data_IF_252846749623
#
_entry.id   IF_252846749623
#
_cell.length_a   1.000
_cell.length_b   1.000
_cell.length_c   1.000
_cell.angle_alpha   90.00
_cell.angle_beta   90.00
_cell.angle_gamma   90.00
#
_symmetry.space_group_name_H-M   'P 1'
#
loop_
_entity.id
_entity.type
_entity.pdbx_description
1 polymer ?
#
# COMPACT_ATOMS: atom_id res chain seq x y z
N UNK A 1 -6.59 20.33 -11.36
CA UNK A 1 -7.46 19.44 -10.20
C UNK A 1 -6.30 18.68 -9.69
N UNK A 2 -5.77 18.81 -8.23
CA UNK A 2 -5.50 18.18 -7.59
C UNK A 2 -5.55 16.59 -7.64
N UNK A 3 -4.33 15.62 -7.89
CA UNK A 3 -4.96 14.12 -8.02
C UNK A 3 -5.09 14.05 -5.96
N UNK A 4 -5.93 13.83 -6.16
CA UNK A 4 -6.55 12.96 -4.64
C UNK A 4 -6.23 11.42 -4.67
N UNK A 5 -4.97 11.16 -3.83
CA UNK A 5 -4.99 9.62 -3.77
C UNK A 5 -6.25 9.17 -3.14
N UNK A 6 -6.57 8.11 -3.24
CA UNK A 6 -7.73 7.42 -2.73
C UNK A 6 -7.56 5.93 -2.65
N UNK A 7 -7.67 5.56 -1.38
CA UNK A 7 -8.00 4.20 -0.57
C UNK A 7 -9.43 3.74 -0.61
N UNK A 8 -9.48 2.04 -0.83
CA UNK A 8 -11.05 1.39 -0.53
C UNK A 8 -11.63 2.29 0.44
N UNK A 9 -12.68 2.53 0.80
CA UNK A 9 -13.83 2.88 2.21
C UNK A 9 -13.95 1.35 2.65
N UNK A 10 -13.32 0.01 2.68
CA UNK A 10 -13.38 -0.70 3.67
C UNK A 10 -12.32 -1.02 4.33
N UNK A 11 -11.30 -0.31 4.27
CA UNK A 11 -10.12 -0.14 4.99
C UNK A 11 -10.62 0.58 6.05
N UNK A 12 -11.64 1.78 6.25
CA UNK A 12 -12.43 2.19 7.71
C UNK A 12 -12.91 0.73 8.53
N UNK A 13 -13.31 -0.03 7.96
CA UNK A 13 -13.51 -1.43 8.76
C UNK A 13 -12.31 -2.56 9.53
N UNK A 14 -11.08 -2.28 9.26
CA UNK A 14 -10.01 -2.57 9.88
C UNK A 14 -9.82 -2.16 11.09
N UNK A 15 -9.98 -0.45 10.94
CA UNK A 15 -9.57 0.47 12.24
C UNK A 15 -10.96 0.08 12.99
N UNK A 16 -11.87 0.02 12.68
CA UNK A 16 -13.12 -0.35 13.54
C UNK A 16 -12.91 -2.07 14.41
N UNK A 17 -12.13 -2.51 13.68
CA UNK A 17 -12.58 -4.51 14.07
C UNK A 17 -10.96 -4.19 15.45
N UNK A 18 -10.44 -3.46 15.03
CA UNK A 18 -9.14 -2.78 16.15
C UNK A 18 -9.53 -2.54 17.44
N UNK A 19 -10.48 -1.12 17.31
CA UNK A 19 -11.04 -0.71 18.28
C UNK A 19 -12.20 -1.43 19.04
N UNK A 20 -12.77 -2.69 18.40
CA UNK A 20 -13.94 -3.47 19.02
C UNK A 20 -13.14 -3.89 19.93
N UNK A 21 -11.69 -5.01 19.62
CA UNK A 21 -10.80 -5.71 20.26
C UNK A 21 -10.47 -5.12 21.00
N UNK A 22 -9.68 -3.87 20.87
CA UNK A 22 -9.08 -3.31 22.27
C UNK A 22 -10.06 -2.94 23.03
N UNK A 23 -11.76 -2.59 22.79
CA UNK A 23 -12.63 -2.18 24.18
C UNK A 23 -12.69 -0.86 24.07
N UNK A 24 -11.70 0.39 22.72
CA UNK A 24 -12.11 1.62 23.05
C UNK A 24 -13.13 1.88 22.18
N UNK A 25 -13.83 2.82 23.14
CA UNK A 25 -14.91 3.79 22.48
C UNK A 25 -14.94 5.13 22.17
N UNK A 26 -15.06 5.38 21.14
CA UNK A 26 -14.88 6.54 20.77
C UNK A 26 -16.12 7.27 20.04
N UNK A 27 -17.22 8.11 20.28
CA UNK A 27 -17.99 8.29 19.54
C UNK A 27 -18.01 9.13 18.09
N UNK A 28 -17.21 9.62 18.07
CA UNK A 28 -16.01 10.55 17.42
C UNK A 28 -15.40 9.93 16.32
N UNK A 29 -15.00 8.73 16.69
CA UNK A 29 -14.38 8.27 15.47
C UNK A 29 -15.24 7.06 15.38
N UNK A 30 -16.21 6.57 15.79
CA UNK A 30 -17.01 5.79 15.40
C UNK A 30 -17.64 6.35 14.14
N UNK A 31 -18.30 7.77 14.23
CA UNK A 31 -19.42 8.60 13.99
C UNK A 31 -17.76 8.72 12.26
N UNK A 32 -17.44 9.12 12.17
CA UNK A 32 -15.92 9.33 11.38
C UNK A 32 -15.91 7.81 10.03
N UNK A 33 -16.17 7.21 10.73
CA UNK A 33 -15.58 5.67 10.58
C UNK A 33 -17.12 5.41 9.89
N UNK A 34 -18.14 5.25 10.28
CA UNK A 34 -19.22 5.52 9.62
C UNK A 34 -19.52 6.38 8.22
N UNK A 35 -19.25 7.56 8.79
CA UNK A 35 -19.33 7.96 7.25
C UNK A 35 -18.21 7.67 6.06
N UNK A 36 -17.09 7.18 6.34
CA UNK A 36 -16.28 6.49 5.51
C UNK A 36 -16.10 5.04 4.84
N UNK A 37 -17.06 4.44 5.66
CA UNK A 37 -17.80 3.42 5.14
C UNK A 37 -18.79 3.23 4.13
N UNK A 38 -19.64 3.78 4.01
CA UNK A 38 -20.76 4.29 2.91
C UNK A 38 -19.66 5.18 1.84
N UNK A 39 -18.58 5.42 1.99
CA UNK A 39 -17.94 6.11 0.23
C UNK A 39 -17.17 4.98 -0.06
N UNK A 40 -17.38 4.24 -1.14
CA UNK A 40 -16.72 3.38 -2.30
C UNK A 40 -14.93 3.93 -2.20
N UNK A 41 -14.83 5.29 -1.87
CA UNK A 41 -13.16 5.13 -1.47
C UNK A 41 -13.17 6.58 -1.01
N UNK A 42 -12.32 6.53 0.06
CA UNK A 42 -11.92 7.57 1.00
C UNK A 42 -10.45 8.86 0.33
N UNK A 43 -10.09 9.75 0.88
CA UNK A 43 -8.93 10.68 0.18
C UNK A 43 -7.78 9.93 1.41
N UNK A 44 -6.14 9.84 0.87
CA UNK A 44 -5.51 9.43 1.77
C UNK A 44 -5.67 10.14 3.18
N UNK A 45 -5.91 11.43 2.78
CA UNK A 45 -5.91 12.99 3.93
C UNK A 45 -6.74 12.16 5.10
N UNK A 46 -8.31 12.07 4.59
CA UNK A 46 -9.28 11.76 5.10
C UNK A 46 -8.84 10.13 6.62
N UNK A 47 -7.79 9.45 5.59
CA UNK A 47 -7.55 7.86 6.51
C UNK A 47 -6.41 8.35 6.73
N UNK A 48 -5.77 9.33 6.79
CA UNK A 48 -4.58 9.71 7.83
C UNK A 48 -4.82 10.28 9.06
N UNK A 49 -5.90 11.38 8.82
CA UNK A 49 -6.67 11.94 9.97
C UNK A 49 -7.10 11.04 10.95
N UNK A 50 -8.00 10.03 10.75
CA UNK A 50 -8.42 8.77 11.69
C UNK A 50 -7.61 7.93 11.85
N UNK A 51 -6.49 7.63 11.39
CA UNK A 51 -4.98 6.71 12.37
C UNK A 51 -4.55 7.79 13.48
N UNK A 52 -4.20 9.12 12.81
CA UNK A 52 -3.92 9.79 13.92
C UNK A 52 -4.99 10.24 15.10
N UNK A 53 -6.18 10.20 15.06
CA UNK A 53 -7.01 10.17 15.67
C UNK A 53 -7.00 9.15 17.03
N UNK A 54 -6.51 7.56 16.26
CA UNK A 54 -6.65 6.35 16.94
C UNK A 54 -5.63 6.48 17.63
N UNK A 55 -4.25 7.11 17.11
CA UNK A 55 -2.76 7.03 17.96
C UNK A 55 -3.05 8.18 18.85
N UNK A 56 -3.57 9.15 19.36
CA UNK A 56 -4.34 9.54 20.40
C UNK A 56 -5.05 9.13 21.29
N UNK A 57 -5.92 7.90 20.85
CA UNK A 57 -6.25 7.07 21.71
C UNK A 57 -5.43 6.16 22.40
N UNK A 58 -4.23 5.70 21.84
CA UNK A 58 -3.46 5.00 22.54
C UNK A 58 -2.52 5.45 22.62
N UNK A 59 -1.64 6.43 23.08
CA UNK A 59 -0.22 6.78 23.04
C UNK A 59 0.46 5.79 23.52
N UNK A 60 1.51 5.86 22.45
CA UNK A 60 2.98 5.10 23.04
C UNK A 60 2.91 3.22 22.70
N UNK A 61 1.56 3.47 22.27
CA UNK A 61 1.27 1.81 21.86
C UNK A 61 1.74 1.62 20.08
N UNK A 62 2.13 0.78 19.84
CA UNK A 62 2.55 0.54 17.99
C UNK A 62 0.94 0.33 17.41
N UNK A 63 0.04 1.51 17.31
CA UNK A 63 -0.93 1.45 16.76
C UNK A 63 -1.52 0.95 15.22
N UNK A 64 -0.14 1.37 14.55
CA UNK A 64 -0.14 1.17 13.41
C UNK A 64 -0.26 -0.52 12.97
N UNK A 65 0.90 -1.02 13.66
CA UNK A 65 1.00 -2.18 13.84
C UNK A 65 0.06 -3.78 14.04
N UNK A 66 -0.42 -2.88 15.09
CA UNK A 66 -2.00 -3.31 15.50
C UNK A 66 -3.25 -3.24 14.73
N UNK A 67 -3.48 -2.32 14.18
CA UNK A 67 -4.31 -2.11 13.01
C UNK A 67 -4.05 -2.27 11.50
N UNK A 68 -2.92 -2.60 11.27
CA UNK A 68 -2.23 -3.43 10.04
C UNK A 68 -3.06 -4.94 10.13
N UNK A 69 -2.51 -5.44 11.54
CA UNK A 69 -2.63 -6.77 11.52
C UNK A 69 -3.97 -7.25 11.69
N UNK A 70 -5.12 -6.60 11.87
CA UNK A 70 -6.28 -6.84 11.32
C UNK A 70 -7.34 -6.72 10.09
N UNK A 71 -6.16 -7.00 9.04
CA UNK A 71 -6.51 -6.68 7.90
C UNK A 71 -7.43 -8.67 7.50
N UNK A 72 -8.22 -8.22 6.67
CA UNK A 72 -8.74 -9.52 6.06
C UNK A 72 -8.69 -9.63 4.61
N UNK A 73 -8.93 -10.53 4.20
CA UNK A 73 -8.88 -10.28 2.38
C UNK A 73 -10.13 -9.31 1.65
N UNK A 74 -11.22 -9.45 2.48
CA UNK A 74 -12.59 -8.97 2.24
C UNK A 74 -12.10 -7.04 2.46
N UNK A 75 -11.21 -6.40 3.10
CA UNK A 75 -11.29 -5.25 3.10
C UNK A 75 -10.28 -4.39 2.11
N UNK A 76 -9.54 -5.30 1.56
CA UNK A 76 -8.66 -4.89 0.16
C UNK A 76 -9.35 -4.72 -0.84
N UNK A 77 -10.88 -5.48 -0.76
CA UNK A 77 -12.08 -5.48 -1.94
C UNK A 77 -11.19 -6.53 -3.05
N UNK A 78 -11.23 -5.79 -4.29
CA UNK A 78 -11.14 -6.47 -5.57
C UNK A 78 -9.48 -6.31 -5.31
N UNK A 79 -8.48 -5.62 -4.91
CA UNK A 79 -7.04 -6.06 -4.95
C UNK A 79 -7.09 -7.08 -4.10
N UNK A 80 -7.38 -7.32 -2.77
CA UNK A 80 -7.59 -8.85 -2.33
C UNK A 80 -7.74 -9.93 -3.01
N UNK A 81 -9.15 -9.51 -3.65
CA UNK A 81 -9.40 -10.90 -4.51
C UNK A 81 -8.56 -11.12 -5.31
N UNK A 82 -7.98 -10.31 -6.58
CA UNK A 82 -6.63 -10.47 -7.42
C UNK A 82 -5.42 -11.26 -6.47
N UNK A 83 -4.99 -10.61 -5.33
CA UNK A 83 -3.77 -10.98 -4.81
C UNK A 83 -4.52 -12.72 -4.37
N UNK A 84 -5.83 -12.98 -4.13
CA UNK A 84 -5.68 -14.48 -3.44
C UNK A 84 -5.65 -15.44 -4.86
N UNK A 85 -5.15 -15.10 -6.35
CA UNK A 85 -5.39 -15.84 -7.28
C UNK A 85 -4.35 -15.87 -7.55
N UNK A 86 -3.08 -15.66 -6.92
CA UNK A 86 -1.43 -15.71 -7.25
C UNK A 86 -1.15 -16.97 -6.83
N UNK A 87 -0.27 -17.31 -7.60
CA UNK A 87 0.67 -18.83 -7.16
C UNK A 87 1.71 -18.78 -6.26
N UNK A 88 2.07 -17.45 -6.09
CA UNK A 88 3.24 -17.89 -4.71
C UNK A 88 3.26 -15.79 -4.42
N UNK A 89 4.29 -15.36 -3.37
CA UNK A 89 4.53 -13.82 -3.32
C UNK A 89 4.98 -13.61 -4.22
N UNK A 90 5.65 -13.95 -4.75
CA UNK A 90 6.14 -13.12 -6.08
C UNK A 90 5.25 -12.79 -7.21
N UNK A 91 4.38 -13.41 -7.28
CA UNK A 91 3.20 -13.49 -8.38
C UNK A 91 2.39 -12.27 -7.63
N UNK A 92 1.85 -12.14 -6.38
CA UNK A 92 0.78 -11.81 -5.72
C UNK A 92 1.58 -10.46 -5.64
N UNK A 93 2.61 -9.91 -5.34
CA UNK A 93 3.55 -8.42 -5.48
C UNK A 93 3.80 -7.94 -6.58
N UNK A 94 4.20 -8.43 -8.09
CA UNK A 94 3.95 -8.57 -9.16
C UNK A 94 2.08 -7.79 -9.70
N UNK A 95 1.23 -8.80 -9.14
CA UNK A 95 -0.21 -8.21 -9.51
C UNK A 95 -0.22 -7.06 -8.29
N UNK A 96 -0.05 -6.81 -7.21
CA UNK A 96 -0.07 -5.57 -6.49
C UNK A 96 0.64 -4.47 -7.48
N UNK A 97 1.38 -4.60 -8.04
CA UNK A 97 2.00 -3.09 -8.85
C UNK A 97 0.92 -2.96 -10.02
N UNK A 98 0.80 -3.90 -10.83
CA UNK A 98 0.03 -3.70 -11.78
C UNK A 98 -1.67 -3.18 -10.85
N UNK A 99 -2.17 -3.54 -9.61
CA UNK A 99 -3.31 -2.91 -9.65
C UNK A 99 -3.20 -1.79 -8.47
N UNK A 100 -2.20 -1.55 -8.22
CA UNK A 100 -1.68 -0.09 -7.52
C UNK A 100 -1.80 0.86 -8.00
N UNK A 101 -1.43 0.90 -9.40
CA UNK A 101 -2.16 2.28 -10.46
C UNK A 101 -3.53 2.31 -10.90
N UNK A 102 -4.03 0.84 -10.77
CA UNK A 102 -5.04 1.11 -11.25
C UNK A 102 -6.28 1.65 -9.94
N UNK A 103 -6.19 1.22 -8.89
CA UNK A 103 -7.01 1.74 -7.86
C UNK A 103 -6.08 3.09 -7.13
N UNK A 104 -4.91 3.32 -7.13
CA UNK A 104 -4.54 4.86 -6.34
C UNK A 104 -4.23 5.66 -7.60
N UNK A 105 -4.29 5.49 -9.33
CA UNK A 105 -3.74 6.29 -10.23
C UNK A 105 -2.40 6.49 -10.30
N UNK A 106 -1.46 5.98 -9.49
CA UNK A 106 -0.66 6.07 -9.62
C UNK A 106 0.59 4.40 -9.05
N UNK A 107 1.71 4.43 -9.35
CA UNK A 107 2.40 3.48 -9.02
C UNK A 107 3.75 4.44 -7.75
N UNK A 108 3.59 3.68 -6.54
CA UNK A 108 4.36 4.09 -5.77
C UNK A 108 5.35 2.96 -5.22
N UNK A 109 4.69 1.64 -5.49
CA UNK A 109 6.06 0.78 -5.06
C UNK A 109 6.74 0.47 -6.34
N UNK A 110 8.03 -0.01 -5.89
CA UNK A 110 9.02 -0.72 -7.11
C UNK A 110 9.07 -2.12 -6.21
N UNK A 111 9.81 -2.85 -7.11
CA UNK A 111 9.92 -4.24 -6.81
C UNK A 111 11.37 -4.11 -7.53
N UNK A 112 12.45 -5.05 -6.60
CA UNK A 112 13.98 -4.86 -7.32
C UNK A 112 14.16 -5.95 -6.82
N UNK A 113 15.19 -6.99 -7.42
CA UNK A 113 15.90 -7.87 -7.12
C UNK A 113 17.32 -8.05 -6.82
N UNK A 114 18.40 -8.30 -6.22
CA UNK A 114 19.61 -8.70 -5.72
C UNK A 114 19.73 -9.47 -5.18
N UNK A 115 21.45 -10.18 -5.21
CA UNK A 115 21.60 -11.23 -4.09
C UNK A 115 20.92 -11.60 -2.77
N UNK A 116 20.61 -10.58 -2.26
CA UNK A 116 19.78 -11.02 -0.99
C UNK A 116 18.55 -11.41 -0.72
N UNK A 117 17.54 -10.87 -1.61
CA UNK A 117 16.09 -11.83 -1.95
C UNK A 117 15.40 -10.15 -3.22
N UNK A 118 14.29 -10.12 -2.27
CA UNK A 118 13.43 -9.53 -3.33
C UNK A 118 12.84 -7.85 -2.30
N UNK A 119 13.28 -6.98 -2.98
CA UNK A 119 12.54 -5.82 -1.72
C UNK A 119 11.31 -5.27 -2.88
N UNK A 120 10.34 -5.20 -2.22
CA UNK A 120 8.88 -4.01 -2.39
C UNK A 120 9.38 -2.98 -1.81
N UNK A 121 10.07 -1.47 -2.35
CA UNK A 121 10.01 -0.47 -1.78
C UNK A 121 9.28 0.87 -2.40
N UNK A 122 8.88 1.85 -1.46
CA UNK A 122 7.65 2.78 -1.46
C UNK A 122 8.74 4.22 -1.80
N UNK A 123 9.58 4.58 -2.94
CA UNK A 123 10.46 5.75 -3.14
C UNK A 123 10.42 7.05 -2.56
N UNK A 124 8.65 7.02 -3.18
CA UNK A 124 8.33 8.28 -3.70
C UNK A 124 7.46 8.43 -2.62
N UNK A 125 7.49 8.91 -1.19
CA UNK A 125 6.92 9.04 -0.30
C UNK A 125 5.62 10.40 -0.58
N UNK A 126 4.76 10.58 0.04
CA UNK A 126 3.56 11.67 0.30
C UNK A 126 4.05 12.14 1.37
N UNK A 127 5.17 12.44 1.36
CA UNK A 127 5.35 13.39 2.96
C UNK A 127 5.71 12.27 4.18
N UNK A 128 6.53 12.99 5.10
CA UNK A 128 7.31 12.19 6.11
C UNK A 128 6.08 12.18 7.89
N UNK A 129 4.86 12.87 7.60
CA UNK A 129 4.23 13.13 8.55
C UNK A 129 3.20 11.57 8.36
N UNK A 130 3.45 10.80 8.00
CA UNK A 130 2.96 9.38 7.95
C UNK A 130 3.38 8.05 8.37
N UNK A 131 4.52 8.17 9.67
CA UNK A 131 4.69 6.54 9.91
C UNK A 131 3.33 5.82 10.32
N UNK A 132 2.51 6.28 11.29
CA UNK A 132 0.93 5.24 11.24
C UNK A 132 0.58 4.55 10.01
N UNK A 133 0.11 5.36 8.90
CA UNK A 133 0.05 5.22 7.94
C UNK A 133 0.62 3.90 7.44
N UNK A 134 2.35 4.31 7.41
CA UNK A 134 3.32 3.45 6.55
C UNK A 134 3.31 2.09 7.03
N UNK A 135 3.24 2.47 9.13
CA UNK A 135 3.12 0.67 9.31
C UNK A 135 1.79 -0.02 9.22
N UNK A 136 0.90 0.86 8.89
CA UNK A 136 -0.78 0.08 8.76
C UNK A 136 -0.52 -1.09 7.41
N UNK A 137 0.12 0.17 6.52
CA UNK A 137 -0.16 -0.65 5.06
C UNK A 137 1.11 -1.86 4.91
N UNK A 138 2.14 -1.70 5.62
CA UNK A 138 3.73 -2.53 5.63
C UNK A 138 3.03 -3.84 6.75
N UNK A 139 2.11 -3.57 7.61
CA UNK A 139 1.82 -4.35 8.52
C UNK A 139 0.17 -5.43 7.75
N UNK A 140 -0.66 -4.42 7.52
CA UNK A 140 -1.77 -5.30 6.25
C UNK A 140 -1.09 -6.11 4.94
N UNK A 141 0.05 -5.64 4.17
CA UNK A 141 0.31 -6.54 3.42
C UNK A 141 0.89 -7.52 3.80
N UNK A 142 2.01 -7.95 4.78
CA UNK A 142 2.41 -8.93 5.64
C UNK A 142 1.54 -9.52 6.18
N UNK A 143 0.81 -9.68 7.08
CA UNK A 143 -0.76 -10.08 7.39
C UNK A 143 -1.56 -10.66 6.20
N UNK A 144 -2.01 -10.23 5.35
CA UNK A 144 -2.29 -10.49 4.09
C UNK A 144 -1.13 -11.72 3.30
N UNK A 145 -0.27 -11.44 3.03
CA UNK A 145 0.26 -12.20 2.26
C UNK A 145 0.37 -13.64 3.49
N UNK A 146 0.94 -13.82 4.41
CA UNK A 146 1.08 -14.71 5.25
C UNK A 146 -0.17 -15.69 5.85
N UNK A 147 -1.39 -15.38 5.69
CA UNK A 147 -2.63 -15.64 5.43
C UNK A 147 -2.81 -16.25 3.95
N UNK A 148 -2.30 -15.90 3.19
CA UNK A 148 -2.66 -16.60 1.85
C UNK A 148 -1.16 -17.37 1.72
N UNK A 149 -0.51 -17.22 2.22
CA UNK A 149 0.71 -17.72 1.24
C UNK A 149 1.74 -18.17 2.44
N UNK A 150 1.31 -20.13 3.27
CA UNK A 150 2.08 -20.03 4.33
C UNK A 150 3.20 -20.88 4.25
N UNK A 151 4.40 -20.58 4.90
CA UNK A 151 5.58 -20.39 4.60
C UNK A 151 6.20 -20.30 3.38
N UNK A 152 5.89 -18.93 2.34
CA UNK A 152 6.00 -18.10 1.49
C UNK A 152 6.32 -17.18 1.67
N UNK A 153 6.25 -16.42 2.87
CA UNK A 153 6.43 -14.74 3.38
C UNK A 153 7.41 -14.52 3.95
N UNK A 154 8.63 -15.32 4.13
CA UNK A 154 9.39 -15.03 4.82
C UNK A 154 10.18 -13.92 4.85
N UNK A 155 10.23 -12.73 5.68
CA UNK A 155 11.02 -11.72 5.17
C UNK A 155 12.55 -11.73 5.45
N UNK A 156 13.33 -10.56 5.25
CA UNK A 156 14.99 -10.85 5.69
C UNK A 156 14.75 -9.31 6.47
N UNK A 157 14.39 -8.34 6.51
CA UNK A 157 14.47 -7.16 6.41
C UNK A 157 12.80 -6.28 6.62
N UNK A 158 12.91 -4.87 7.32
CA UNK A 158 11.51 -4.39 7.26
C UNK A 158 12.16 -2.78 7.34
N UNK A 159 12.53 -1.86 6.51
CA UNK A 159 12.64 -0.41 6.92
C UNK A 159 11.25 0.35 6.90
N UNK A 160 10.85 1.37 8.09
CA UNK A 160 9.98 2.44 8.33
C UNK A 160 10.62 4.04 8.49
N UNK A 161 10.03 4.57 7.91
CA UNK A 161 10.55 6.08 7.74
C UNK A 161 9.99 6.96 9.07
N UNK A 162 9.07 6.20 10.26
CA UNK A 162 9.11 7.21 11.61
C UNK A 162 10.19 7.23 12.18
N UNK A 163 10.01 7.90 13.41
CA UNK A 163 10.96 8.00 14.34
C UNK A 163 11.53 6.68 15.00
N UNK A 164 12.29 6.59 15.33
CA UNK A 164 12.48 4.67 16.33
C UNK A 164 11.76 5.14 17.64
N UNK A 165 10.72 4.31 17.69
CA UNK A 165 9.95 3.98 18.77
C UNK A 165 10.94 2.91 20.25
N UNK A 166 10.60 3.70 21.89
CA UNK A 166 11.35 3.40 22.55
C UNK A 166 11.11 1.41 22.62
N UNK A 167 10.34 1.14 22.43
CA UNK A 167 10.09 -0.33 22.27
C UNK A 167 9.85 -1.19 20.87
N UNK A 168 11.16 -1.33 20.33
CA UNK A 168 10.70 -1.81 19.15
C UNK A 168 10.61 -3.48 18.91
N UNK A 169 10.78 -4.02 20.12
CA UNK A 169 10.23 -6.04 20.29
C UNK A 169 9.04 -6.11 19.31
N UNK A 170 7.63 -5.46 19.53
CA UNK A 170 6.50 -5.79 19.16
C UNK A 170 6.85 -5.53 17.36
N UNK A 171 7.54 -4.87 16.93
CA UNK A 171 7.54 -5.12 15.55
C UNK A 171 8.88 -5.86 14.98
N UNK A 172 9.92 -6.49 15.69
CA UNK A 172 10.37 -7.55 14.83
C UNK A 172 9.73 -9.03 15.59
N UNK A 173 9.31 -8.91 16.32
CA UNK A 173 8.59 -9.98 16.82
C UNK A 173 7.32 -10.47 15.88
N UNK A 174 6.55 -8.96 15.35
CA UNK A 174 5.65 -9.43 14.17
C UNK A 174 6.08 -9.47 13.00
N UNK A 175 6.82 -9.06 12.39
CA UNK A 175 7.44 -9.36 10.93
C UNK A 175 8.31 -10.24 10.93
N UNK A 176 9.02 -10.63 12.39
CA UNK A 176 10.01 -11.87 12.11
C UNK A 176 11.38 -11.93 11.67
N UNK A 177 11.58 -10.66 11.46
CA UNK A 177 13.15 -9.65 10.82
C UNK A 177 13.05 -8.70 11.38
N UNK A 178 14.73 -8.22 11.40
CA UNK A 178 15.21 -7.00 11.96
C UNK A 178 14.46 -5.88 11.41
N UNK A 179 14.36 -4.42 11.86
CA UNK A 179 13.01 -3.47 11.57
C UNK A 179 13.87 -2.43 11.34
N UNK A 180 14.32 -1.59 10.67
CA UNK A 180 14.83 -0.41 10.99
C UNK A 180 14.29 0.92 10.59
N UNK A 181 13.76 1.77 11.74
CA UNK A 181 13.28 2.97 11.56
C UNK A 181 14.22 4.04 11.10
N UNK A 182 13.52 5.28 10.76
CA UNK A 182 14.23 6.53 10.14
C UNK A 182 14.72 6.66 8.93
N UNK A 183 14.32 5.68 8.31
CA UNK A 183 14.68 5.59 6.68
C UNK A 183 14.23 5.98 5.84
N UNK A 184 14.88 6.37 4.75
CA UNK A 184 14.52 7.50 3.93
C UNK A 184 13.15 7.09 3.36
N UNK A 185 13.06 5.88 2.94
CA UNK A 185 11.84 5.24 2.48
C UNK A 185 11.20 3.81 3.10
N UNK A 186 9.67 3.51 2.75
CA UNK A 186 9.57 2.42 3.58
C UNK A 186 9.80 0.94 2.60
N UNK A 187 10.15 -0.12 3.24
CA UNK A 187 10.50 -1.39 2.54
C UNK A 187 10.29 -2.57 3.14
N UNK A 188 10.23 -3.67 2.35
CA UNK A 188 10.16 -5.17 2.69
C UNK A 188 10.84 -5.67 2.11
N UNK A 189 12.12 -6.49 2.40
CA UNK A 189 12.93 -7.50 2.03
C UNK A 189 12.19 -8.57 2.22
N UNK A 190 12.18 -10.00 1.01
CA UNK A 190 11.47 -10.64 1.26
C UNK A 190 13.11 -11.63 1.32
N UNK A 191 12.67 -13.19 1.52
CA UNK A 191 13.64 -14.18 1.11
C UNK A 191 13.53 -14.42 -0.37
N UNK A 192 14.45 -14.86 -1.05
CA UNK A 192 15.04 -15.09 -2.75
C UNK A 192 13.77 -16.40 -2.98
N UNK A 193 13.91 -17.49 -2.02
CA UNK A 193 13.40 -18.44 -1.81
C UNK A 193 11.82 -18.60 -1.49
N UNK A 194 12.16 -18.20 -0.63
CA UNK A 194 10.56 -18.75 -0.04
C UNK A 194 9.65 -17.54 -0.99
N UNK A 195 9.92 -16.36 -1.68
CA UNK A 195 8.86 -16.28 -1.89
C UNK A 195 8.53 -16.46 -2.93
N UNK A 196 8.76 -17.17 -3.93
CA UNK A 196 8.70 -18.43 -5.46
C UNK A 196 8.54 -19.87 -5.14
N UNK A 197 8.48 -20.15 -3.15
CA UNK A 197 7.00 -21.23 -3.00
C UNK A 197 5.60 -21.52 -3.10
N UNK A 198 5.03 -22.37 -4.22
CA UNK A 198 3.47 -22.25 -4.18
C UNK A 198 3.15 -22.43 -3.08
N UNK A 199 1.86 -21.93 -3.26
CA UNK A 199 0.80 -21.46 -2.41
C UNK A 199 -0.06 -23.31 -1.94
N UNK A 200 -0.36 -23.44 -0.86
CA UNK A 200 -0.78 -24.63 -0.69
C UNK A 200 -2.30 -24.33 -0.50
N UNK A 201 -2.34 -25.56 -1.65
CA UNK A 201 -3.77 -25.44 -2.40
C UNK A 201 -3.95 -24.76 -4.13
N UNK A 202 -3.33 -25.71 -5.14
CA UNK A 202 -3.28 -24.68 -6.03
C UNK A 202 -4.86 -24.58 -6.86
N UNK A 203 -5.01 -23.30 -7.58
CA UNK A 203 -6.67 -23.45 -7.99
C UNK A 203 -6.11 -23.77 -9.23
N UNK A 204 -7.52 -24.04 -9.68
CA UNK A 204 -8.05 -25.05 -10.44
C UNK A 204 -7.28 -24.10 -12.23
N UNK A 205 -7.27 -25.17 -12.89
CA UNK A 205 -6.59 -24.00 -14.25
C UNK A 205 -7.54 -23.24 -15.19
N UNK A 206 -8.49 -23.22 -14.86
CA UNK A 206 -9.43 -22.11 -15.52
C UNK A 206 -9.35 -20.81 -14.39
N UNK A 207 -8.92 -20.82 -13.63
CA UNK A 207 -8.96 -19.58 -12.82
C UNK A 207 -7.24 -18.52 -13.15
N UNK A 208 -6.38 -19.80 -13.50
CA UNK A 208 -5.19 -19.08 -14.18
C UNK A 208 -5.32 -18.56 -15.79
N UNK A 209 -6.09 -19.01 -16.38
CA UNK A 209 -6.64 -18.50 -17.71
C UNK A 209 -7.66 -17.29 -17.56
N UNK A 210 -8.51 -17.07 -15.72
CA UNK A 210 -9.43 -16.15 -15.49
C UNK A 210 -8.23 -15.26 -15.09
N UNK A 211 -7.00 -15.26 -14.70
CA UNK A 211 -6.10 -14.38 -13.89
C UNK A 211 -5.67 -13.30 -14.92
N UNK A 212 -4.85 -14.21 -15.79
CA UNK A 212 -4.12 -13.70 -17.12
C UNK A 212 -5.32 -12.63 -17.84
N UNK A 213 -6.73 -13.34 -18.25
CA UNK A 213 -7.25 -12.23 -19.01
C UNK A 213 -7.89 -10.88 -17.74
N UNK A 214 -7.69 -11.01 -16.59
CA UNK A 214 -7.50 -9.90 -15.56
C UNK A 214 -6.40 -9.08 -15.41
N UNK A 215 -5.44 -9.29 -16.00
CA UNK A 215 -4.14 -9.19 -15.59
C UNK A 215 -4.21 -8.25 -16.82
N UNK A 216 -4.31 -8.95 -18.08
CA UNK A 216 -4.14 -8.53 -19.49
C UNK A 216 -5.21 -7.17 -19.54
N UNK A 217 -6.57 -7.40 -19.04
CA UNK A 217 -7.48 -6.09 -19.08
C UNK A 217 -6.61 -5.08 -18.09
N UNK A 218 -6.10 -5.23 -16.84
CA UNK A 218 -5.68 -4.17 -16.18
C UNK A 218 -4.16 -3.29 -16.37
N UNK A 219 -3.25 -4.52 -17.41
CA UNK A 219 -2.39 -3.87 -17.81
C UNK A 219 -2.61 -3.40 -19.24
N UNK A 220 -3.77 -3.47 -19.63
CA UNK A 220 -4.11 -2.45 -20.87
C UNK A 220 -4.65 -1.32 -20.52
N UNK A 221 -5.64 -1.24 -19.59
CA UNK A 221 -6.16 0.00 -19.15
C UNK A 221 -4.76 1.03 -18.14
N UNK A 222 -3.75 0.63 -17.33
CA UNK A 222 -2.80 0.87 -16.97
C UNK A 222 -1.84 1.96 -17.92
N UNK A 223 -2.07 1.38 -18.87
CA UNK A 223 -0.92 2.24 -19.91
C UNK A 223 0.42 1.49 -19.73
N UNK A 224 0.97 0.23 -19.11
CA UNK A 224 2.13 0.07 -18.19
C UNK A 224 3.48 0.31 -19.17
N UNK A 225 3.64 0.56 -20.01
CA UNK A 225 4.75 1.19 -20.59
C UNK A 225 4.85 2.61 -21.34
N UNK A 226 4.03 3.49 -21.21
CA UNK A 226 3.95 4.73 -21.70
C UNK A 226 4.62 5.80 -20.71
N UNK A 227 5.84 5.93 -22.21
CA UNK A 227 7.15 6.75 -20.92
C UNK A 227 6.66 8.16 -20.43
N UNK A 228 5.45 8.66 -20.89
CA UNK A 228 4.74 10.03 -21.12
C UNK A 228 4.07 9.89 -19.97
N UNK A 229 3.45 8.55 -19.40
CA UNK A 229 2.85 8.68 -18.10
C UNK A 229 3.21 8.40 -16.84
N UNK A 230 4.30 7.94 -17.21
CA UNK A 230 5.65 7.35 -15.79
C UNK A 230 6.59 8.32 -16.10
N UNK A 231 6.69 9.42 -16.42
CA UNK A 231 7.03 10.68 -16.59
C UNK A 231 6.30 11.85 -15.90
N UNK A 232 4.68 11.77 -16.24
CA UNK A 232 4.02 12.58 -15.46
C UNK A 232 4.11 12.23 -14.39
N UNK A 233 3.68 10.92 -13.47
CA UNK A 233 3.59 10.37 -12.15
C UNK A 233 4.71 10.91 -11.47
N UNK A 234 6.37 11.02 -12.30
CA UNK A 234 7.35 11.33 -10.93
C UNK A 234 7.36 12.51 -11.44
N UNK A 235 6.60 13.43 -12.14
CA UNK A 235 6.60 15.23 -12.14
C UNK A 235 5.30 15.24 -10.89
N UNK A 236 4.30 14.83 -10.74
CA UNK A 236 3.13 14.77 -10.23
C UNK A 236 3.20 14.86 -8.61
N UNK A 237 4.27 13.18 -8.28
CA UNK A 237 4.81 12.85 -7.07
C UNK A 237 5.54 14.14 -6.15
N UNK A 238 6.75 14.44 -7.32
CA UNK A 238 7.41 15.31 -6.72
C UNK A 238 6.80 16.88 -6.51
N UNK A 239 5.39 17.29 -7.26
CA UNK A 239 5.08 18.29 -7.08
C UNK A 239 4.18 18.58 -5.85
N UNK A 240 3.33 17.69 -5.45
CA UNK A 240 2.44 17.54 -4.79
C UNK A 240 3.07 18.01 -2.93
N UNK A 241 4.17 17.58 -2.70
CA UNK A 241 4.76 18.20 -1.31
C UNK A 241 4.64 19.63 -1.26
N UNK A 242 5.38 20.52 -2.50
CA UNK A 242 5.63 21.51 -2.88
C UNK A 242 4.21 22.58 -2.72
N UNK A 243 3.49 22.25 -2.43
CA UNK A 243 2.14 23.02 -2.52
C UNK A 243 1.06 22.72 -4.16
N UNK A 244 1.46 21.68 -4.48
CA UNK A 244 -0.23 21.54 -5.35
C UNK A 244 0.85 21.52 -6.57
N UNK A 245 0.38 19.91 -7.72
CA UNK A 245 0.22 20.03 -9.09
C UNK A 245 -0.33 21.00 -9.89
N UNK A 246 -0.21 21.98 -10.09
CA UNK A 246 -0.88 22.72 -10.95
C UNK A 246 -0.10 22.96 -12.73
N UNK A 247 -1.05 22.76 -13.57
CA UNK A 247 -1.02 22.15 -14.82
C UNK A 247 0.62 23.19 -15.38
N UNK A 248 0.82 24.34 -15.15
CA UNK A 248 1.80 24.87 -15.88
C UNK A 248 3.33 24.15 -15.04
N UNK A 249 3.06 23.86 -13.67
CA UNK A 249 4.50 23.26 -13.07
C UNK A 249 4.56 21.78 -13.39
N UNK A 250 3.60 21.15 -13.83
CA UNK A 250 3.50 19.73 -14.32
C UNK A 250 3.84 19.76 -15.86
N UNK A 251 3.48 20.36 -16.45
CA UNK A 251 4.12 20.72 -18.56
C UNK A 251 5.53 21.47 -17.81
N UNK A 252 5.53 21.98 -17.21
CA UNK A 252 7.41 22.82 -16.78
C UNK A 252 7.96 21.13 -16.54
N UNK A 253 7.85 20.74 -15.70
CA UNK A 253 8.47 19.55 -15.28
C UNK A 253 8.60 18.14 -16.09
N UNK A 254 7.55 18.05 -17.13
CA UNK A 254 7.76 17.37 -18.31
C UNK A 254 8.42 17.79 -19.47
N UNK A 255 9.01 19.21 -19.51
CA UNK A 255 9.32 19.96 -20.85
C UNK A 255 8.64 20.26 -21.45
N UNK A 256 7.16 20.25 -21.29
CA UNK A 256 6.31 20.18 -22.50
C UNK A 256 5.84 21.31 -22.15
N UNK A 257 5.09 21.81 -23.36
CA UNK A 257 3.73 23.17 -23.52
C UNK A 257 2.60 22.80 -22.45
N UNK A 258 2.13 23.74 -21.82
CA UNK A 258 0.38 23.38 -20.95
C UNK A 258 -0.55 22.80 -22.47
N UNK A 259 -0.23 23.22 -23.34
CA UNK A 259 -1.33 22.49 -24.79
C UNK A 259 -0.99 21.57 -25.21
N UNK A 260 0.59 20.78 -25.35
CA UNK A 260 1.17 19.49 -25.58
C UNK A 260 0.87 18.46 -24.45
N UNK A 261 0.64 18.96 -22.90
CA UNK A 261 0.63 18.25 -22.01
C UNK A 261 -1.19 17.85 -22.30
N UNK A 262 -2.31 18.98 -22.17
CA UNK A 262 -3.66 19.04 -22.57
C UNK A 262 -4.00 17.84 -23.39
N UNK A 263 -2.96 18.07 -24.79
CA UNK A 263 -3.42 17.21 -25.63
C UNK A 263 -3.58 15.67 -25.49
N UNK A 264 -2.42 15.35 -24.93
CA UNK A 264 -1.65 14.00 -24.15
C UNK A 264 -2.89 13.45 -23.26
N UNK A 265 -3.06 14.28 -22.23
CA UNK A 265 -3.85 13.74 -20.91
C UNK A 265 -5.51 13.48 -21.32
#
# INVERSE_FOLDING_TARGET
>A
MLMVIRISGSFSQILRLWMVRKGIVSERLENRLALASQQETVSVEAWRELLREAEELCPGQAVGLQIGSEVQVTHAGVLGYLLLNSDNVADALETYLLCERHFYGVNFAELSRDDSGWTLAWPDQLGNDNATFVQVGLTALVTFLRQRFPGGCDLLSVSLTGDKPQDVVPFEQFFGCPVTFESDYPGITFDGDAILRPSVGALPENFHAMRQQQYNALSKVAGADDPFLKCLQSVLLKSIPEGGATLPKVARGMNLSIRTLQRRL
#
